data_IF_316364395997
#
_entry.id   IF_316364395997
#
_cell.length_a   1.000
_cell.length_b   1.000
_cell.length_c   1.000
_cell.angle_alpha   90.00
_cell.angle_beta   90.00
_cell.angle_gamma   90.00
#
_symmetry.space_group_name_H-M   'P 1'
#
loop_
_entity.id
_entity.type
_entity.pdbx_description
1 polymer ?
#
# COMPACT_ATOMS: atom_id res chain seq x y z
N UNK A 1 -2.28 -4.78 -14.69
CA UNK A 1 -2.92 -5.62 -13.92
C UNK A 1 -3.44 -6.68 -14.85
N UNK A 2 -3.16 -7.87 -13.97
CA UNK A 2 -3.47 -9.02 -14.74
C UNK A 2 -4.30 -9.51 -14.28
N UNK A 3 -5.57 -10.05 -14.38
CA UNK A 3 -7.04 -10.82 -14.02
C UNK A 3 -7.31 -12.12 -14.58
N UNK A 4 -7.13 -13.02 -13.52
CA UNK A 4 -7.62 -14.33 -14.26
C UNK A 4 -9.23 -13.91 -14.84
N UNK A 5 -9.87 -14.20 -15.90
CA UNK A 5 -10.92 -13.77 -15.91
C UNK A 5 -12.43 -14.42 -15.84
N UNK A 6 -11.78 -15.71 -15.05
CA UNK A 6 -12.81 -16.30 -14.21
C UNK A 6 -13.00 -15.39 -12.56
N UNK A 7 -12.10 -14.61 -12.19
CA UNK A 7 -12.26 -13.46 -11.44
C UNK A 7 -13.18 -12.28 -11.46
N UNK A 8 -14.48 -12.57 -11.03
CA UNK A 8 -15.43 -11.10 -11.18
C UNK A 8 -14.95 -9.81 -10.40
N UNK A 9 -14.86 -9.22 -10.94
CA UNK A 9 -14.48 -7.70 -10.37
C UNK A 9 -14.60 -6.45 -10.98
N UNK A 10 -14.84 -4.98 -9.80
CA UNK A 10 -14.91 -3.95 -10.53
C UNK A 10 -13.75 -3.18 -10.51
N UNK A 11 -13.73 -1.75 -11.11
CA UNK A 11 -12.63 -0.98 -10.91
C UNK A 11 -13.50 -0.34 -10.03
N UNK A 12 -12.34 0.03 -8.67
CA UNK A 12 -12.00 1.12 -8.04
C UNK A 12 -11.89 2.33 -8.15
N UNK A 13 -12.16 3.25 -8.52
CA UNK A 13 -11.93 4.78 -8.64
C UNK A 13 -10.97 5.22 -7.50
N UNK A 14 -10.05 5.77 -7.11
CA UNK A 14 -9.20 6.31 -6.43
C UNK A 14 -8.89 7.90 -6.52
N UNK A 15 -8.81 8.89 -5.55
CA UNK A 15 -8.65 10.05 -5.71
C UNK A 15 -7.29 10.02 -6.60
N UNK A 16 -7.29 10.94 -7.57
CA UNK A 16 -5.67 11.05 -8.02
C UNK A 16 -4.62 11.76 -7.04
N UNK A 17 -3.58 11.26 -6.46
CA UNK A 17 -2.55 11.72 -6.53
C UNK A 17 -1.41 12.38 -6.82
N UNK A 18 -0.15 12.85 -6.65
CA UNK A 18 0.64 13.77 -7.77
C UNK A 18 1.39 12.97 -7.68
N UNK A 19 2.15 12.19 -6.98
CA UNK A 19 3.28 11.20 -6.73
C UNK A 19 3.25 9.37 -6.80
N UNK A 20 2.25 9.40 -6.06
CA UNK A 20 1.93 8.02 -5.71
C UNK A 20 0.96 7.21 -6.79
N UNK A 21 1.35 6.46 -7.42
CA UNK A 21 0.51 5.93 -8.24
C UNK A 21 -0.14 5.37 -7.85
N UNK A 22 -1.64 4.34 -8.32
CA UNK A 22 -2.13 3.89 -7.82
C UNK A 22 -3.24 3.08 -8.87
N UNK A 23 -3.45 1.42 -8.63
CA UNK A 23 -4.31 0.60 -8.93
C UNK A 23 -5.49 0.16 -7.87
N UNK A 24 -6.91 0.00 -8.50
CA UNK A 24 -7.74 -0.63 -7.11
C UNK A 24 -9.05 -1.13 -8.00
N UNK A 25 -9.32 -2.40 -7.48
CA UNK A 25 -10.47 -3.23 -7.75
C UNK A 25 -11.32 -3.59 -6.57
N UNK A 26 -12.11 -4.14 -6.65
CA UNK A 26 -13.31 -4.91 -5.39
C UNK A 26 -13.38 -5.88 -5.97
N UNK A 27 -13.22 -6.97 -5.29
CA UNK A 27 -13.86 -8.27 -6.00
C UNK A 27 -15.07 -8.71 -4.36
N UNK A 28 -15.87 -9.57 -5.31
CA UNK A 28 -16.83 -10.24 -3.88
C UNK A 28 -16.39 -11.43 -3.87
N UNK A 29 -16.55 -11.77 -2.03
CA UNK A 29 -16.11 -12.72 -1.67
C UNK A 29 -16.85 -13.52 -0.75
N UNK A 30 -17.66 -14.40 -0.80
CA UNK A 30 -18.43 -14.68 0.51
C UNK A 30 -19.66 -13.73 0.79
N UNK A 31 -20.16 -13.02 -0.15
CA UNK A 31 -21.07 -11.88 -0.13
C UNK A 31 -20.08 -10.64 0.54
N UNK A 32 -19.04 -11.00 1.15
CA UNK A 32 -18.29 -9.31 1.43
C UNK A 32 -17.01 -8.96 -0.03
N UNK A 33 -17.44 -7.51 0.60
CA UNK A 33 -16.77 -7.07 -0.52
C UNK A 33 -14.95 -6.75 -0.37
N UNK A 34 -14.25 -7.10 -1.02
CA UNK A 34 -12.80 -6.66 -0.48
C UNK A 34 -12.17 -6.01 -1.55
N UNK A 35 -11.70 -4.96 -0.63
CA UNK A 35 -10.50 -3.68 -2.17
C UNK A 35 -9.43 -4.42 -1.90
N UNK A 36 -8.80 -4.34 -3.32
CA UNK A 36 -7.48 -4.78 -3.19
C UNK A 36 -7.14 -3.89 -4.33
N UNK A 37 -5.83 -3.09 -3.31
CA UNK A 37 -4.92 -1.25 -3.88
C UNK A 37 -3.50 -1.74 -3.95
N UNK A 38 -2.93 -2.04 -5.25
CA UNK A 38 -2.00 -1.97 -5.49
C UNK A 38 -1.28 -0.58 -5.93
N UNK A 39 -0.39 -0.29 -5.01
CA UNK A 39 0.28 1.58 -4.83
C UNK A 39 1.84 0.91 -5.48
N UNK A 40 3.11 2.42 -5.93
CA UNK A 40 3.86 2.88 -6.06
C UNK A 40 4.11 4.15 -5.09
N UNK A 41 4.94 4.17 -4.10
CA UNK A 41 5.33 5.77 -4.00
C UNK A 41 6.97 5.24 -4.01
N UNK A 42 7.31 6.58 -4.90
CA UNK A 42 9.04 6.39 -5.12
C UNK A 42 9.97 6.89 -4.79
N UNK A 43 11.01 6.18 -4.71
CA UNK A 43 11.58 6.85 -3.83
C UNK A 43 11.98 7.93 -3.35
N UNK A 44 12.35 8.57 -2.15
CA UNK A 44 12.49 9.99 -1.96
C UNK A 44 13.47 11.00 -2.86
N UNK A 45 14.26 10.50 -3.43
CA UNK A 45 15.29 10.94 -4.56
C UNK A 45 14.77 11.62 -5.65
N UNK A 46 13.35 10.78 -5.99
CA UNK A 46 13.01 11.51 -7.16
C UNK A 46 11.67 12.31 -7.05
N UNK A 47 11.23 12.38 -5.54
CA UNK A 47 9.92 13.11 -5.06
C UNK A 47 10.25 14.53 -5.55
N UNK A 48 8.81 15.50 -5.40
CA UNK A 48 9.06 16.80 -5.06
C UNK A 48 9.86 16.94 -3.89
N UNK A 49 10.14 18.36 -3.66
CA UNK A 49 10.52 19.25 -2.69
C UNK A 49 9.38 19.16 -1.96
N UNK A 50 9.56 18.63 -0.37
CA UNK A 50 8.30 19.13 0.41
C UNK A 50 7.03 18.00 0.25
N UNK A 51 7.76 16.43 -0.48
CA UNK A 51 6.91 15.18 -0.50
C UNK A 51 6.92 14.90 0.75
N UNK A 52 5.91 14.00 1.48
CA UNK A 52 5.49 13.10 2.14
C UNK A 52 4.72 12.29 2.18
N UNK A 53 5.49 10.75 1.75
CA UNK A 53 4.41 9.98 1.79
C UNK A 53 3.03 9.65 2.52
N UNK A 54 2.13 9.11 2.26
CA UNK A 54 0.91 8.52 3.37
C UNK A 54 0.53 7.63 2.27
N UNK A 55 -0.16 6.87 3.19
CA UNK A 55 -1.08 5.91 2.96
C UNK A 55 -2.03 5.59 3.42
N UNK A 56 -3.08 6.64 4.55
CA UNK A 56 -3.77 6.74 5.19
C UNK A 56 -5.16 6.84 4.82
N UNK A 57 -4.99 7.45 3.13
CA UNK A 57 -6.33 7.19 2.55
C UNK A 57 -6.70 5.64 1.89
N UNK A 58 -5.74 4.90 1.80
CA UNK A 58 -5.97 3.98 1.30
C UNK A 58 -7.01 2.88 2.73
N UNK A 59 -5.85 3.35 3.54
CA UNK A 59 -6.25 2.37 5.63
C UNK A 59 -7.48 2.70 5.73
N UNK A 60 -8.12 3.47 5.39
CA UNK A 60 -9.23 3.65 5.75
C UNK A 60 -10.60 3.19 4.77
N UNK A 61 -10.43 2.88 3.86
CA UNK A 61 -10.75 1.47 3.09
C UNK A 61 -11.67 0.34 3.58
N UNK A 62 -12.70 0.23 3.79
CA UNK A 62 -12.89 -1.54 4.28
C UNK A 62 -12.87 -2.36 3.71
N UNK A 63 -12.17 -3.10 4.62
CA UNK A 63 -11.76 -4.85 3.66
C UNK A 63 -10.75 -4.30 2.73
N UNK A 64 -9.66 -3.78 3.44
CA UNK A 64 -8.43 -3.39 2.24
C UNK A 64 -7.33 -4.45 2.41
N UNK A 65 -7.14 -4.85 1.01
CA UNK A 65 -5.90 -5.42 0.66
C UNK A 65 -4.57 -4.05 0.33
N UNK A 66 -3.84 -3.66 0.66
CA UNK A 66 -2.62 -2.52 0.82
C UNK A 66 -2.03 -3.66 0.44
N UNK A 67 -1.11 -3.21 -1.08
CA UNK A 67 0.17 -3.86 -1.53
C UNK A 67 0.94 -2.85 -1.99
N UNK A 68 2.03 -3.01 -2.18
CA UNK A 68 3.08 -2.38 -3.22
C UNK A 68 4.38 -2.04 -2.63
N UNK A 69 5.11 -1.02 -2.93
CA UNK A 69 6.16 -0.84 -3.33
C UNK A 69 5.92 0.78 -2.71
N UNK A 70 6.70 0.86 -1.30
CA UNK A 70 6.31 2.43 -0.36
C UNK A 70 7.87 2.99 -0.65
N UNK A 71 8.97 2.56 -1.15
CA UNK A 71 10.37 2.94 -1.05
C UNK A 71 10.50 2.91 0.52
N UNK A 72 9.91 2.71 1.60
CA UNK A 72 10.32 3.13 2.97
C UNK A 72 10.99 1.94 3.70
N UNK A 73 11.39 2.54 4.48
CA UNK A 73 12.36 1.38 5.60
C UNK A 73 11.84 1.03 7.00
N UNK A 74 11.07 -0.06 7.69
CA UNK A 74 10.98 -0.17 9.07
C UNK A 74 10.90 -1.40 8.85
N UNK A 75 11.11 -1.45 10.62
CA UNK A 75 10.98 -3.34 11.28
C UNK A 75 9.60 -3.58 11.49
N UNK A 76 8.68 -3.13 10.88
CA UNK A 76 7.46 -3.65 10.86
C UNK A 76 7.55 -4.76 9.84
N UNK A 77 8.16 -4.31 8.79
CA UNK A 77 8.04 -5.27 7.38
C UNK A 77 9.03 -5.62 6.84
N UNK A 78 10.32 -6.14 8.46
CA UNK A 78 11.55 -6.62 8.61
C UNK A 78 12.49 -6.28 7.59
N UNK A 79 12.76 -4.83 7.57
CA UNK A 79 13.56 -4.20 7.18
C UNK A 79 14.60 -3.83 8.10
N UNK A 80 15.80 -3.99 7.65
CA UNK A 80 17.44 -3.90 8.80
C UNK A 80 17.74 -1.93 8.77
N UNK A 81 16.82 -1.49 7.94
CA UNK A 81 17.20 0.00 7.99
C UNK A 81 15.59 0.02 8.21
N UNK A 82 15.80 1.39 8.80
CA UNK A 82 14.73 2.50 9.33
C UNK A 82 15.05 3.84 8.68
N UNK A 83 13.82 4.50 8.41
CA UNK A 83 13.63 5.89 8.15
C UNK A 83 12.62 6.62 8.56
N UNK A 84 12.84 8.15 8.62
CA UNK A 84 11.37 8.46 8.87
C UNK A 84 10.27 8.49 7.67
N UNK A 85 10.50 7.63 7.16
CA UNK A 85 9.65 7.30 5.85
C UNK A 85 8.67 6.28 6.55
N UNK A 86 9.68 5.24 6.62
CA UNK A 86 9.01 3.93 7.19
C UNK A 86 8.10 4.49 8.55
N UNK A 87 9.03 4.95 9.35
CA UNK A 87 8.51 5.50 11.08
C UNK A 87 6.73 5.97 10.82
N UNK A 88 6.53 7.06 9.87
CA UNK A 88 5.59 7.78 9.17
C UNK A 88 4.14 7.19 8.99
N UNK A 89 4.63 6.07 7.90
CA UNK A 89 3.86 4.80 7.79
C UNK A 89 3.51 3.77 8.37
N UNK A 90 4.21 3.46 9.45
CA UNK A 90 3.96 2.58 10.88
C UNK A 90 3.33 3.49 11.58
N UNK A 91 3.45 4.73 11.81
CA UNK A 91 2.53 5.66 12.84
C UNK A 91 0.84 5.45 11.73
N UNK A 92 0.69 5.62 10.23
CA UNK A 92 -0.41 5.79 9.98
C UNK A 92 -1.10 4.41 10.35
N UNK A 93 -0.17 3.03 9.87
CA UNK A 93 -0.95 1.83 10.48
C UNK A 93 -1.40 1.41 11.53
N UNK A 94 -0.41 2.13 12.24
CA UNK A 94 -1.46 1.91 13.74
C UNK A 94 -2.11 2.67 14.68
N UNK A 95 -2.59 3.75 13.63
CA UNK A 95 -3.72 4.73 13.92
C UNK A 95 -5.00 4.35 13.05
N UNK A 96 -4.70 3.32 12.30
CA UNK A 96 -5.87 2.41 11.41
C UNK A 96 -6.41 0.87 11.94
N UNK A 97 -7.25 0.62 11.46
CA UNK A 97 -7.77 -0.86 11.80
C UNK A 97 -7.06 -1.74 10.90
N UNK A 98 -5.79 -1.36 10.76
CA UNK A 98 -4.81 -2.43 9.47
C UNK A 98 -3.99 -3.06 10.43
N UNK A 99 -3.38 -4.18 9.78
CA UNK A 99 -1.64 -4.47 10.40
C UNK A 99 -1.01 -5.07 8.87
N UNK A 100 -0.07 -5.62 9.18
CA UNK A 100 1.34 -6.01 8.28
C UNK A 100 0.78 -7.67 7.88
N UNK A 101 1.30 -7.48 6.69
CA UNK A 101 1.41 -9.54 6.06
C UNK A 101 2.45 -9.94 5.86
N UNK A 102 3.30 -8.79 6.34
CA UNK A 102 4.98 -9.35 5.89
C UNK A 102 5.24 -10.64 6.55
N UNK A 103 6.33 -11.41 6.32
CA UNK A 103 7.15 -12.39 6.76
C UNK A 103 8.71 -12.07 6.78
N UNK A 104 9.49 -12.87 7.87
CA UNK A 104 10.64 -12.34 7.96
C UNK A 104 11.65 -12.97 6.64
N UNK A 105 11.43 -12.68 5.53
CA UNK A 105 12.03 -12.67 4.10
C UNK A 105 12.28 -11.64 3.36
N UNK A 106 13.30 -11.24 2.80
CA UNK A 106 13.62 -9.94 2.08
C UNK A 106 12.65 -9.98 0.51
N UNK A 107 12.05 -8.60 1.05
CA UNK A 107 11.15 -8.54 -0.25
C UNK A 107 11.50 -8.14 -1.69
N UNK A 108 13.07 -7.95 -1.68
CA UNK A 108 13.75 -7.20 -2.38
C UNK A 108 15.03 -7.83 -3.10
N UNK A 109 15.29 -8.39 -4.14
CA UNK A 109 16.57 -9.26 -4.46
C UNK A 109 17.32 -8.09 -4.58
N UNK A 110 18.76 -8.62 -4.51
CA UNK A 110 19.93 -7.73 -4.74
C UNK A 110 20.53 -7.45 -5.96
#
# INVERSE_FOLDING_TARGET
MLIHHSISYTIKNLPPTSTTESQAITIGANGTDINIINIYIPPQSVCPFGFSASISQYLAIPNVVLLGDVNAHDALWYSSLEDSRGESLVNEIENSGCGTLNLDIPTRLP
#
